data_IF_705212670117
#
_entry.id   IF_705212670117
#
_cell.length_a   1.000
_cell.length_b   1.000
_cell.length_c   1.000
_cell.angle_alpha   90.00
_cell.angle_beta   90.00
_cell.angle_gamma   90.00
#
_symmetry.space_group_name_H-M   'P 1'
#
loop_
_entity.id
_entity.type
_entity.pdbx_description
1 polymer ?
#
# COMPACT_ATOMS: atom_id res chain seq x y z
N UNK A 1 35.64 -6.78 6.39
CA UNK A 1 34.20 -7.06 7.12
C UNK A 1 32.96 -6.21 5.58
N UNK A 2 31.89 -6.79 5.67
CA UNK A 2 30.95 -6.63 4.62
C UNK A 2 30.18 -4.87 4.75
N UNK A 3 30.32 -4.16 3.97
CA UNK A 3 29.53 -3.05 3.97
C UNK A 3 28.50 -2.71 3.31
N UNK A 4 27.23 -2.51 3.31
CA UNK A 4 26.25 -2.12 2.28
C UNK A 4 26.03 -0.71 2.34
N UNK A 5 26.21 0.36 1.00
CA UNK A 5 25.69 1.47 1.43
C UNK A 5 24.55 1.93 -0.30
N UNK A 6 24.12 2.90 -0.40
CA UNK A 6 23.37 3.00 -1.31
C UNK A 6 21.68 3.84 -1.36
N UNK A 7 21.13 3.65 -2.52
CA UNK A 7 19.59 4.43 -2.38
C UNK A 7 19.03 3.36 -3.08
N UNK A 8 17.42 3.13 -2.04
CA UNK A 8 16.45 2.47 -2.19
C UNK A 8 15.30 2.76 -2.56
N UNK A 9 14.50 2.75 -3.66
CA UNK A 9 13.57 4.03 -3.82
C UNK A 9 12.24 3.26 -2.72
N UNK A 10 11.56 3.90 -2.81
CA UNK A 10 10.04 3.84 -2.17
C UNK A 10 9.27 3.14 -3.43
N UNK A 11 8.65 1.64 -2.74
CA UNK A 11 7.75 1.16 -3.60
C UNK A 11 6.77 2.00 -4.43
N UNK A 12 6.02 2.87 -4.19
CA UNK A 12 5.04 3.74 -4.97
C UNK A 12 5.99 4.45 -6.41
N UNK A 13 7.52 4.23 -6.21
CA UNK A 13 8.43 4.74 -7.52
C UNK A 13 8.64 3.12 -8.02
N UNK A 14 8.16 2.00 -8.91
CA UNK A 14 8.73 1.23 -9.33
C UNK A 14 8.58 1.44 -10.69
N UNK A 15 8.78 0.32 -11.50
CA UNK A 15 9.38 -0.09 -12.91
C UNK A 15 8.54 -1.12 -13.72
N UNK A 16 8.18 -1.52 -14.80
CA UNK A 16 7.84 -2.66 -15.35
C UNK A 16 8.85 -3.36 -15.58
N UNK A 17 10.46 -3.15 -15.86
CA UNK A 17 11.59 -3.62 -15.97
C UNK A 17 12.61 -3.49 -14.89
N UNK A 18 13.38 -4.82 -14.80
CA UNK A 18 14.55 -4.59 -13.55
C UNK A 18 15.94 -3.58 -14.01
N UNK A 19 15.75 -2.71 -15.21
CA UNK A 19 16.82 -2.05 -15.66
C UNK A 19 17.53 -0.77 -15.22
N UNK A 20 17.05 -0.35 -14.00
CA UNK A 20 17.02 0.61 -13.02
C UNK A 20 17.26 -0.11 -11.85
N UNK A 21 17.86 -1.18 -11.64
CA UNK A 21 19.12 -1.78 -10.38
C UNK A 21 20.29 -1.77 -10.72
N UNK A 22 20.97 -0.59 -10.02
CA UNK A 22 22.20 -0.69 -10.11
C UNK A 22 22.77 -1.29 -8.99
N UNK A 23 23.98 -2.46 -9.22
CA UNK A 23 24.32 -3.25 -8.22
C UNK A 23 25.65 -3.32 -8.74
N UNK A 24 26.22 -2.70 -7.50
CA UNK A 24 28.01 -2.42 -7.52
C UNK A 24 28.45 -3.59 -6.32
N UNK A 25 29.98 -4.23 -6.72
CA UNK A 25 30.67 -4.75 -5.85
C UNK A 25 32.05 -4.36 -5.49
N UNK A 26 32.51 -3.80 -5.00
CA UNK A 26 33.56 -3.24 -4.88
C UNK A 26 33.92 -2.27 -6.18
N UNK A 27 32.93 -1.42 -6.11
CA UNK A 27 33.13 -0.03 -7.29
C UNK A 27 32.36 -1.06 -8.94
N UNK A 28 32.70 -2.36 -8.74
CA UNK A 28 32.10 -2.74 -10.01
C UNK A 28 30.62 -3.07 -10.33
N UNK A 29 30.47 -2.81 -11.61
CA UNK A 29 28.52 -2.98 -11.68
C UNK A 29 29.15 -4.55 -11.91
N UNK A 30 27.73 -5.38 -11.43
CA UNK A 30 27.87 -6.79 -11.47
C UNK A 30 26.08 -6.56 -12.64
N UNK A 31 25.55 -7.78 -12.59
CA UNK A 31 24.51 -8.60 -12.83
C UNK A 31 24.48 -10.13 -12.25
N UNK A 32 24.49 -9.72 -10.80
CA UNK A 32 24.19 -11.34 -10.23
C UNK A 32 23.24 -11.34 -9.81
N UNK A 33 22.96 -12.67 -10.00
CA UNK A 33 21.56 -13.08 -9.90
C UNK A 33 20.98 -13.34 -8.45
N UNK A 34 21.82 -13.54 -7.51
CA UNK A 34 22.07 -13.50 -5.78
C UNK A 34 21.44 -12.50 -5.39
N UNK A 35 22.53 -11.13 -6.13
CA UNK A 35 21.65 -9.93 -5.56
C UNK A 35 20.85 -9.30 -6.21
N UNK A 36 20.61 -9.40 -7.35
CA UNK A 36 18.93 -9.25 -8.09
C UNK A 36 18.01 -10.33 -6.99
N UNK A 37 18.20 -11.44 -6.93
CA UNK A 37 17.41 -11.92 -5.76
C UNK A 37 16.84 -11.70 -4.46
N UNK A 38 18.01 -10.64 -3.39
CA UNK A 38 17.95 -10.55 -2.57
C UNK A 38 17.25 -8.88 -2.90
N UNK A 39 16.90 -8.17 -3.99
CA UNK A 39 16.55 -7.00 -4.25
C UNK A 39 15.42 -7.10 -4.18
N UNK A 40 14.98 -8.42 -4.78
CA UNK A 40 13.58 -8.91 -5.08
C UNK A 40 12.73 -9.13 -3.64
N UNK A 41 13.91 -10.38 -3.10
CA UNK A 41 13.28 -10.51 -1.39
C UNK A 41 12.88 -9.40 -0.97
N UNK A 42 13.95 -7.99 -0.81
CA UNK A 42 13.60 -7.13 0.07
C UNK A 42 12.46 -6.35 0.00
N UNK A 43 11.89 -6.37 -1.63
CA UNK A 43 10.44 -5.44 -1.62
C UNK A 43 9.30 -6.96 -2.04
N UNK A 44 9.43 -7.89 -1.70
CA UNK A 44 8.29 -9.14 -1.76
C UNK A 44 7.28 -8.48 -1.57
N UNK A 45 7.06 -7.87 0.06
CA UNK A 45 6.06 -7.47 0.82
C UNK A 45 5.25 -6.31 -0.01
N UNK A 46 6.12 -5.18 -1.08
CA UNK A 46 5.59 -4.01 -1.11
C UNK A 46 5.09 -3.82 -2.55
N UNK A 47 5.97 -4.99 -3.50
CA UNK A 47 5.70 -4.89 -5.02
C UNK A 47 5.05 -5.89 -5.52
N UNK A 48 3.85 -5.88 -6.57
CA UNK A 48 3.49 -6.43 -7.25
C UNK A 48 4.59 -7.79 -8.21
N UNK A 49 4.39 -8.95 -8.39
CA UNK A 49 5.08 -9.98 -9.27
C UNK A 49 5.98 -9.70 -10.36
N UNK A 50 5.41 -8.11 -11.39
CA UNK A 50 6.16 -7.65 -12.56
C UNK A 50 6.75 -6.50 -12.01
N UNK A 51 6.48 -5.64 -10.87
CA UNK A 51 6.98 -4.94 -10.63
C UNK A 51 8.52 -4.78 -9.90
N UNK A 52 9.31 -3.85 -10.86
CA UNK A 52 10.68 -3.72 -9.88
C UNK A 52 11.02 -2.50 -9.23
N UNK A 53 11.81 -2.57 -8.19
CA UNK A 53 12.45 -1.39 -7.48
C UNK A 53 13.25 -0.82 -8.11
N UNK A 54 13.41 0.44 -8.08
CA UNK A 54 14.96 1.60 -8.54
C UNK A 54 15.55 1.64 -7.13
N UNK A 55 17.02 0.93 -7.64
CA UNK A 55 18.14 0.84 -6.17
C UNK A 55 18.93 1.58 -6.97
N UNK A 56 20.00 1.93 -6.07
CA UNK A 56 21.50 1.95 -6.75
C UNK A 56 22.10 1.55 -5.18
N UNK A 57 22.67 0.21 -4.97
CA UNK A 57 23.40 -0.59 -3.77
C UNK A 57 25.09 -0.77 -4.37
N UNK A 58 25.91 -0.59 -3.49
CA UNK A 58 27.33 -0.71 -3.43
C UNK A 58 27.54 -1.36 -2.24
N UNK A 59 27.81 -2.73 -2.70
CA UNK A 59 28.88 -3.61 -1.28
C UNK A 59 30.23 -4.19 -1.67
N UNK A 60 30.86 -3.09 -0.66
CA UNK A 60 32.21 -3.25 -0.32
C UNK A 60 32.15 -4.71 0.57
N UNK A 61 33.49 -5.70 0.04
CA UNK A 61 33.77 -6.79 0.73
C UNK A 61 34.76 -7.10 0.59
N UNK A 62 36.28 -7.85 1.53
CA UNK A 62 37.07 -8.14 1.39
C UNK A 62 37.79 -9.03 -0.05
N UNK A 63 38.54 -8.74 -0.55
CA UNK A 63 38.75 -9.67 -1.66
C UNK A 63 39.09 -11.42 -1.56
N UNK A 64 39.30 -12.01 0.06
CA UNK A 64 39.17 -13.08 0.07
C UNK A 64 37.52 -13.58 -0.27
N UNK A 65 36.35 -12.89 0.11
CA UNK A 65 35.17 -12.58 0.31
C UNK A 65 33.94 -12.99 -0.94
N UNK A 66 35.35 -12.44 -2.29
CA UNK A 66 34.35 -12.75 -3.22
C UNK A 66 35.51 -13.22 -4.53
N UNK A 67 35.20 -13.88 -5.36
CA UNK A 67 35.29 -14.34 -6.45
C UNK A 67 34.61 -13.81 -7.91
N UNK A 68 35.73 -12.61 -8.60
CA UNK A 68 35.38 -11.97 -9.45
C UNK A 68 35.35 -12.72 -11.37
N UNK A 69 36.65 -13.73 -11.23
CA UNK A 69 36.53 -14.49 -12.12
C UNK A 69 35.90 -15.62 -12.92
N UNK A 70 34.51 -15.57 -12.39
CA UNK A 70 33.68 -16.97 -12.12
C UNK A 70 32.62 -16.23 -13.75
N UNK A 71 32.60 -15.43 -14.56
CA UNK A 71 32.19 -15.19 -15.62
C UNK A 71 32.99 -14.97 -16.94
N UNK A 72 33.34 -14.77 -18.43
CA UNK A 72 34.33 -14.30 -19.44
C UNK A 72 33.90 -12.89 -19.18
N UNK A 73 32.88 -12.11 -19.12
CA UNK A 73 32.63 -10.68 -19.17
C UNK A 73 32.81 -9.98 -17.73
N UNK A 74 32.69 -11.19 -16.59
CA UNK A 74 33.44 -10.40 -14.61
C UNK A 74 32.14 -9.98 -14.58
N UNK A 75 31.00 -10.29 -15.02
CA UNK A 75 29.77 -9.69 -14.74
C UNK A 75 28.88 -9.97 -13.27
N UNK A 76 29.03 -11.24 -13.47
CA UNK A 76 28.79 -12.21 -12.11
C UNK A 76 29.65 -12.60 -11.32
N UNK A 77 29.63 -12.80 -9.99
CA UNK A 77 30.30 -13.07 -8.77
C UNK A 77 30.27 -13.92 -7.82
N UNK A 78 31.13 -14.42 -7.08
CA UNK A 78 30.90 -15.91 -6.67
C UNK A 78 31.20 -14.95 -5.21
N UNK A 79 30.19 -15.52 -3.96
CA UNK A 79 30.38 -14.99 -2.92
C UNK A 79 30.81 -16.66 -2.09
N UNK A 80 31.90 -15.69 -0.91
CA UNK A 80 32.24 -16.76 0.02
C UNK A 80 31.11 -17.36 0.83
N UNK A 81 30.58 -16.32 0.96
CA UNK A 81 29.35 -16.38 1.81
C UNK A 81 27.92 -15.89 1.64
N UNK A 82 27.34 -16.63 0.76
CA UNK A 82 26.09 -16.07 -0.42
C UNK A 82 25.09 -15.28 0.63
N UNK A 83 24.96 -16.52 1.83
CA UNK A 83 23.74 -16.14 3.05
C UNK A 83 23.99 -14.95 3.64
N UNK A 84 25.37 -14.67 3.92
CA UNK A 84 25.12 -13.07 4.57
C UNK A 84 25.22 -11.74 3.37
N UNK A 85 25.60 -12.35 2.60
CA UNK A 85 25.56 -11.27 1.74
C UNK A 85 23.93 -10.77 1.11
N UNK A 86 23.00 -11.96 1.11
CA UNK A 86 21.90 -12.02 1.00
C UNK A 86 20.81 -11.42 1.75
N UNK A 87 21.42 -11.69 3.51
CA UNK A 87 21.00 -11.13 4.68
C UNK A 87 21.39 -9.90 4.65
N UNK A 88 22.18 -9.47 4.83
CA UNK A 88 22.69 -8.55 4.61
C UNK A 88 21.99 -7.18 4.09
N UNK A 89 21.46 -7.72 2.59
CA UNK A 89 20.96 -6.96 1.50
C UNK A 89 19.38 -6.94 1.75
N UNK A 90 19.05 -7.47 2.52
CA UNK A 90 17.44 -7.71 2.44
C UNK A 90 17.10 -6.90 3.66
N UNK A 91 17.92 -7.00 4.67
CA UNK A 91 17.81 -6.42 5.98
C UNK A 91 17.77 -5.03 6.00
N UNK A 92 19.12 -4.74 5.42
CA UNK A 92 19.35 -3.46 5.24
C UNK A 92 18.21 -2.44 4.53
N UNK A 93 17.85 -3.48 3.31
CA UNK A 93 16.48 -2.63 2.61
C UNK A 93 14.97 -2.43 3.42
N UNK A 94 14.78 -3.90 3.87
CA UNK A 94 13.99 -3.70 4.85
C UNK A 94 13.46 -2.91 5.94
N UNK A 95 14.86 -2.44 6.85
CA UNK A 95 15.11 -1.67 7.56
C UNK A 95 14.96 0.19 6.71
N UNK A 96 15.42 0.33 5.83
CA UNK A 96 15.67 1.81 5.15
C UNK A 96 13.88 2.06 4.74
N UNK A 97 13.06 0.77 4.56
CA UNK A 97 11.58 1.03 3.97
C UNK A 97 10.82 1.58 5.27
N UNK A 98 11.11 0.66 6.41
CA UNK A 98 10.09 0.98 7.56
C UNK A 98 10.31 2.25 7.98
N UNK A 99 11.70 2.71 7.92
CA UNK A 99 11.67 4.07 8.07
C UNK A 99 11.00 4.54 7.26
N UNK A 100 11.02 4.63 6.04
CA UNK A 100 10.69 5.48 5.29
C UNK A 100 9.12 5.33 4.67
N UNK A 101 8.36 4.53 5.35
CA UNK A 101 7.00 4.06 5.10
C UNK A 101 5.99 5.10 5.20
N UNK A 102 6.03 6.18 6.10
CA UNK A 102 5.57 7.85 5.94
C UNK A 102 5.40 8.51 4.69
N UNK A 103 7.29 8.44 4.39
CA UNK A 103 7.48 9.49 2.61
C UNK A 103 6.48 9.17 1.39
N UNK A 104 6.24 7.87 1.69
CA UNK A 104 5.22 7.26 0.37
C UNK A 104 4.20 8.28 0.20
N UNK A 105 2.91 8.46 1.04
CA UNK A 105 2.23 9.75 0.71
C UNK A 105 2.91 10.64 0.05
N UNK A 106 3.70 11.63 1.18
CA UNK A 106 4.28 12.72 0.16
C UNK A 106 4.58 13.25 -1.28
N UNK A 107 5.20 12.00 -1.84
CA UNK A 107 5.70 12.22 -2.95
C UNK A 107 4.44 11.75 -4.06
N UNK A 108 3.38 10.75 -3.50
CA UNK A 108 2.51 10.71 -4.81
C UNK A 108 1.18 12.14 -4.07
N UNK A 109 1.10 12.38 -2.70
CA UNK A 109 0.55 14.11 -2.93
C UNK A 109 1.34 14.90 -3.76
N UNK A 110 2.47 15.17 -3.80
CA UNK A 110 3.59 16.20 -4.67
C UNK A 110 3.07 15.87 -5.87
N UNK A 111 3.01 14.73 -6.48
CA UNK A 111 2.79 14.48 -7.84
C UNK A 111 1.08 14.65 -8.33
N UNK A 112 0.48 14.49 -7.29
CA UNK A 112 -1.51 14.86 -7.68
C UNK A 112 -1.30 16.51 -7.78
N UNK A 113 -0.93 16.94 -6.36
CA UNK A 113 -0.58 18.38 -6.84
C UNK A 113 -0.84 18.96 -8.01
N UNK A 114 0.40 18.19 -8.84
CA UNK A 114 0.97 18.96 -10.22
C UNK A 114 0.04 18.75 -11.43
N UNK A 115 -0.42 17.62 -11.20
CA UNK A 115 -1.92 17.09 -11.81
C UNK A 115 -2.89 18.37 -11.69
N UNK A 116 -3.17 18.71 -10.55
CA UNK A 116 -4.76 20.22 -10.43
C UNK A 116 -3.84 20.90 -10.94
N UNK A 117 -2.76 21.36 -11.15
CA UNK A 117 -2.09 22.65 -12.16
C UNK A 117 -2.80 22.77 -13.39
N UNK A 118 -3.53 23.99 -13.75
CA UNK A 118 -3.70 23.79 -14.58
C UNK A 118 -2.75 24.24 -15.54
N UNK A 119 -2.69 23.49 -16.98
CA UNK A 119 -1.73 23.27 -17.72
C UNK A 119 -1.73 24.54 -18.38
N UNK A 120 -0.82 25.52 -18.05
CA UNK A 120 -0.54 26.69 -19.01
C UNK A 120 -0.43 26.84 -20.26
N UNK A 121 -1.05 26.46 -20.78
CA UNK A 121 -0.57 25.89 -22.45
C UNK A 121 0.07 27.05 -22.71
N UNK A 122 1.46 27.46 -22.82
CA UNK A 122 1.59 28.86 -23.28
C UNK A 122 2.13 28.00 -24.86
N UNK A 123 1.69 28.95 -25.85
CA UNK A 123 1.50 28.67 -27.21
C UNK A 123 2.49 28.32 -27.78
N UNK A 124 2.99 26.94 -28.16
CA UNK A 124 4.11 26.71 -29.11
C UNK A 124 4.50 28.02 -30.16
N UNK A 125 5.64 28.50 -29.56
CA UNK A 125 6.24 29.97 -30.39
C UNK A 125 6.72 29.12 -31.92
N UNK A 126 5.40 29.85 -32.47
CA UNK A 126 5.39 29.50 -33.67
C UNK A 126 4.34 30.57 -34.60
N UNK A 127 4.98 30.97 -35.31
CA UNK A 127 4.51 32.37 -36.18
C UNK A 127 3.29 32.69 -36.60
N UNK A 128 2.90 33.81 -36.09
CA UNK A 128 1.73 35.05 -37.17
C UNK A 128 0.42 34.41 -37.56
N UNK A 129 -1.05 34.82 -36.88
CA UNK A 129 -1.18 35.85 -37.38
C UNK A 129 -2.78 35.85 -36.63
N UNK A 130 -3.42 37.26 -36.84
CA UNK A 130 -4.15 37.35 -35.23
C UNK A 130 -5.48 37.75 -35.78
N UNK A 131 -6.42 36.89 -34.65
CA UNK A 131 -8.31 36.35 -35.14
C UNK A 131 -8.34 37.27 -33.69
N UNK A 132 -9.77 37.63 -34.17
CA UNK A 132 -9.91 38.48 -32.73
C UNK A 132 -10.66 37.29 -31.70
N UNK A 133 -10.30 37.10 -30.78
CA UNK A 133 -11.57 36.41 -29.69
C UNK A 133 -12.43 37.11 -28.99
N UNK A 134 -13.91 36.71 -28.68
CA UNK A 134 -14.95 37.71 -27.89
C UNK A 134 -14.04 38.19 -26.54
N UNK A 135 -14.05 39.33 -26.35
CA UNK A 135 -13.93 39.36 -24.92
C UNK A 135 -15.08 39.14 -24.21
N UNK A 136 -14.70 38.04 -23.35
CA UNK A 136 -15.75 37.83 -22.20
C UNK A 136 -15.64 38.90 -21.30
N UNK A 137 -16.83 39.62 -20.99
CA UNK A 137 -16.97 40.80 -19.96
C UNK A 137 -16.15 40.37 -18.50
N UNK A 138 -15.54 41.15 -17.85
CA UNK A 138 -14.60 41.33 -17.24
C UNK A 138 -15.41 40.94 -15.70
N UNK A 139 -17.00 41.49 -15.67
CA UNK A 139 -18.07 41.11 -14.84
C UNK A 139 -18.38 39.84 -14.43
N UNK A 140 -18.48 39.22 -15.47
CA UNK A 140 -19.27 37.78 -15.20
C UNK A 140 -18.39 36.96 -13.93
N UNK A 141 -16.95 36.81 -13.73
CA UNK A 141 -15.45 36.59 -12.91
C UNK A 141 -16.16 37.08 -11.65
N UNK A 142 -16.36 39.07 -11.34
CA UNK A 142 -16.95 39.56 -10.28
C UNK A 142 -17.70 38.95 -9.70
N UNK A 143 -19.01 38.84 -10.62
CA UNK A 143 -20.32 38.50 -10.39
C UNK A 143 -20.03 36.82 -9.67
N UNK A 144 -19.31 36.30 -10.12
CA UNK A 144 -19.13 34.79 -9.61
C UNK A 144 -18.31 34.32 -8.21
N UNK A 145 -17.35 35.63 -7.84
CA UNK A 145 -16.76 36.03 -6.88
C UNK A 145 -17.63 36.55 -5.69
N UNK A 146 -18.86 37.36 -5.94
CA UNK A 146 -19.23 37.98 -5.18
C UNK A 146 -20.25 37.04 -4.65
N UNK A 147 -20.82 36.08 -5.30
CA UNK A 147 -21.54 34.77 -5.13
C UNK A 147 -20.76 34.32 -3.73
N UNK A 148 -19.71 33.99 -3.78
CA UNK A 148 -19.07 33.84 -2.35
C UNK A 148 -18.17 34.41 -1.65
N UNK A 149 -18.46 35.31 -1.29
CA UNK A 149 -18.20 36.50 -0.28
C UNK A 149 -18.58 36.00 1.06
N UNK A 150 -18.09 35.81 1.78
CA UNK A 150 -18.62 36.10 3.60
C UNK A 150 -19.90 36.70 3.70
N UNK A 151 -21.03 36.67 4.19
CA UNK A 151 -21.67 37.42 5.00
C UNK A 151 -21.19 38.00 5.97
N UNK A 152 -20.65 39.18 6.03
CA UNK A 152 -20.41 39.76 6.98
C UNK A 152 -21.35 40.34 8.07
N UNK A 153 -21.18 39.43 9.19
CA UNK A 153 -21.85 39.58 10.41
C UNK A 153 -22.29 40.70 10.87
N UNK A 154 -23.71 41.59 10.37
CA UNK A 154 -24.02 42.10 11.04
C UNK A 154 -25.32 42.60 10.60
N UNK A 155 -26.45 41.79 10.84
CA UNK A 155 -28.18 41.43 10.51
C UNK A 155 -28.42 41.27 11.96
N UNK A 156 -28.63 41.57 12.99
CA UNK A 156 -29.73 41.40 13.65
C UNK A 156 -31.11 41.04 13.66
N UNK A 157 -31.48 40.12 13.39
CA UNK A 157 -33.21 39.82 12.69
C UNK A 157 -33.87 40.06 14.23
N UNK A 158 -34.94 40.83 14.46
CA UNK A 158 -35.85 41.44 15.58
C UNK A 158 -36.50 39.83 15.74
N UNK A 159 -36.48 39.50 16.92
CA UNK A 159 -37.48 38.54 16.76
C UNK A 159 -37.53 36.81 16.94
N UNK A 160 -36.87 36.26 17.35
CA UNK A 160 -36.87 34.35 17.53
C UNK A 160 -36.11 34.80 19.25
N UNK A 161 -37.16 34.50 19.87
CA UNK A 161 -37.33 34.15 21.20
C UNK A 161 -36.99 32.68 21.62
N UNK A 162 -35.95 32.55 22.44
CA UNK A 162 -36.40 31.07 22.90
C UNK A 162 -36.53 29.94 22.08
N UNK A 163 -35.86 29.06 21.91
CA UNK A 163 -35.30 27.53 22.50
C UNK A 163 -34.35 26.83 23.21
N UNK A 164 -33.82 27.06 24.47
CA UNK A 164 -32.85 26.53 25.21
C UNK A 164 -32.72 25.17 24.94
N UNK A 165 -31.36 24.99 24.23
CA UNK A 165 -30.86 23.51 24.61
C UNK A 165 -30.60 23.90 25.95
N UNK A 166 -30.67 22.34 26.48
CA UNK A 166 -30.12 21.96 27.72
C UNK A 166 -28.42 22.50 28.21
N UNK A 167 -28.45 23.02 29.18
CA UNK A 167 -26.61 22.93 29.68
C UNK A 167 -26.29 21.53 29.86
N UNK A 168 -25.32 20.91 28.97
CA UNK A 168 -24.67 19.81 29.77
C UNK A 168 -23.67 20.64 30.64
N UNK A 169 -23.49 19.80 32.22
CA UNK A 169 -22.83 20.28 33.00
C UNK A 169 -21.41 20.46 32.55
N UNK A 170 -20.65 21.52 32.87
CA UNK A 170 -19.19 21.66 33.08
C UNK A 170 -18.86 20.89 34.23
N UNK A 171 -18.66 19.60 34.23
CA UNK A 171 -17.82 18.70 35.00
C UNK A 171 -16.65 18.83 34.58
N UNK A 172 -16.20 19.85 35.15
CA UNK A 172 -14.25 20.14 34.85
C UNK A 172 -13.35 19.09 35.30
N UNK A 173 -13.24 17.70 35.18
CA UNK A 173 -12.08 17.02 34.99
C UNK A 173 -10.92 17.62 33.95
N UNK A 174 -10.34 18.16 34.83
CA UNK A 174 -8.58 18.38 34.16
C UNK A 174 -8.23 17.39 34.24
N UNK A 175 -8.28 16.95 32.28
CA UNK A 175 -7.32 16.21 31.81
C UNK A 175 -6.14 16.24 31.46
N UNK A 176 -5.14 16.17 32.51
CA UNK A 176 -3.40 16.47 31.94
C UNK A 176 -2.94 15.58 31.49
N UNK A 177 -4.11 14.94 30.03
CA UNK A 177 -3.55 14.20 28.77
C UNK A 177 -2.74 14.68 28.10
N UNK A 178 -1.94 14.19 28.03
CA UNK A 178 -0.51 14.55 26.71
C UNK A 178 -2.34 14.49 25.60
N UNK A 179 -2.63 15.31 24.41
CA UNK A 179 -3.29 15.25 23.16
C UNK A 179 -2.45 14.32 22.50
N UNK A 180 -3.27 13.39 22.44
CA UNK A 180 -2.69 12.04 21.46
C UNK A 180 -2.50 12.36 20.14
N UNK A 181 -1.46 12.36 19.80
CA UNK A 181 -0.92 12.38 18.37
C UNK A 181 -1.45 11.87 17.46
N UNK A 182 -2.23 12.54 16.37
CA UNK A 182 -2.97 11.21 15.51
C UNK A 182 -2.41 11.59 14.20
N UNK A 183 -1.59 10.96 13.84
CA UNK A 183 -0.53 11.64 12.08
C UNK A 183 -1.65 11.69 11.25
N UNK A 184 -3.03 10.18 10.95
CA UNK A 184 -3.95 10.07 10.12
C UNK A 184 -5.13 11.19 10.38
N UNK A 185 -5.08 11.68 11.40
CA UNK A 185 -5.95 12.68 11.78
C UNK A 185 -7.39 11.99 12.33
N UNK A 186 -8.90 12.82 12.46
CA UNK A 186 -9.74 12.08 12.77
C UNK A 186 -10.52 12.00 11.39
N UNK A 187 -11.60 11.00 10.86
CA UNK A 187 -12.15 11.02 10.24
C UNK A 187 -13.35 12.00 10.01
N UNK A 188 -14.20 12.37 9.10
CA UNK A 188 -15.10 13.41 8.77
C UNK A 188 -16.22 12.75 7.34
N UNK A 189 -15.49 12.48 6.55
CA UNK A 189 -16.63 11.50 5.73
C UNK A 189 -16.22 10.59 5.26
N UNK A 190 -16.93 9.59 4.50
CA UNK A 190 -16.28 8.54 3.58
C UNK A 190 -16.92 9.45 2.28
N UNK A 191 -16.35 8.77 0.99
CA UNK A 191 -16.71 9.58 -0.22
C UNK A 191 -16.84 8.04 -1.70
N UNK A 192 -18.01 8.22 -1.99
CA UNK A 192 -18.03 6.93 -2.49
C UNK A 192 -17.94 5.21 -1.98
N UNK A 193 -18.19 4.98 -1.29
CA UNK A 193 -17.97 4.24 -0.39
C UNK A 193 -16.26 3.21 -0.08
N UNK A 194 -15.79 4.05 -0.67
CA UNK A 194 -14.41 3.73 -1.19
C UNK A 194 -13.20 4.49 -0.53
N UNK A 195 -13.36 6.07 -0.33
CA UNK A 195 -12.29 6.54 0.59
C UNK A 195 -12.99 7.25 1.49
N UNK A 196 -12.26 7.31 2.75
CA UNK A 196 -12.04 7.68 4.10
C UNK A 196 -11.49 9.09 3.96
N UNK A 197 -12.01 10.29 4.26
CA UNK A 197 -11.02 11.56 4.17
C UNK A 197 -11.20 11.85 5.80
N UNK A 198 -9.82 12.48 6.11
CA UNK A 198 -9.82 12.83 7.67
C UNK A 198 -8.98 14.10 7.63
N UNK A 199 -9.33 14.71 8.33
CA UNK A 199 -8.70 15.77 8.81
C UNK A 199 -7.63 15.98 9.85
N UNK A 200 -6.27 16.05 9.02
CA UNK A 200 -5.07 15.99 10.42
C UNK A 200 -4.34 17.86 11.32
N UNK A 201 -3.89 17.64 11.90
CA UNK A 201 -3.30 18.85 12.26
C UNK A 201 -3.69 20.14 11.27
N UNK A 202 -2.71 19.86 10.34
CA UNK A 202 -1.85 20.34 8.93
C UNK A 202 -2.70 20.16 7.94
N UNK A 203 -3.69 19.61 7.52
CA UNK A 203 -4.17 19.62 6.34
C UNK A 203 -5.48 18.15 6.23
N UNK A 204 -5.28 17.55 5.30
CA UNK A 204 -5.88 16.55 4.89
C UNK A 204 -5.88 15.35 4.33
N UNK A 205 -5.75 13.88 4.62
CA UNK A 205 -5.67 12.93 4.50
C UNK A 205 -6.92 12.15 3.71
N UNK A 206 -6.43 11.74 2.44
CA UNK A 206 -7.37 11.00 1.82
C UNK A 206 -6.85 9.28 1.91
N UNK A 207 -7.94 8.58 2.58
CA UNK A 207 -7.52 7.19 2.38
C UNK A 207 -8.12 6.04 1.49
N UNK A 208 -7.50 5.35 0.75
CA UNK A 208 -8.08 4.21 0.30
C UNK A 208 -8.49 2.81 1.08
N UNK A 209 -9.33 3.06 1.27
CA UNK A 209 -9.99 2.03 2.34
C UNK A 209 -10.11 0.48 1.65
N UNK A 210 -10.27 0.23 0.82
CA UNK A 210 -10.12 -1.48 -0.05
C UNK A 210 -8.41 -1.17 -0.16
N UNK A 211 -7.34 -0.86 -0.55
CA UNK A 211 -5.79 -0.51 -0.10
C UNK A 211 -5.19 -0.79 0.94
N UNK A 212 -5.97 -0.29 2.17
CA UNK A 212 -5.44 0.16 3.72
C UNK A 212 -5.94 -1.05 4.46
N UNK A 213 -7.28 -1.94 3.42
CA UNK A 213 -7.84 -3.10 4.25
C UNK A 213 -7.23 -4.31 4.30
N UNK A 214 -6.76 -4.61 2.75
CA UNK A 214 -5.92 -5.27 2.28
C UNK A 214 -4.22 -5.52 2.96
N UNK A 215 -3.92 -4.63 3.24
CA UNK A 215 -2.62 -3.94 4.05
C UNK A 215 -2.66 -4.68 5.32
N UNK A 216 -3.91 -4.19 6.09
CA UNK A 216 -3.99 -4.59 7.40
C UNK A 216 -3.87 -5.63 7.38
N UNK A 217 -5.12 -6.91 6.71
CA UNK A 217 -5.08 -7.99 7.09
C UNK A 217 -4.08 -8.57 6.74
N UNK A 218 -3.38 -8.23 5.43
CA UNK A 218 -1.21 -9.02 5.00
C UNK A 218 -0.72 -9.08 6.19
N UNK A 219 -0.71 -7.70 7.24
CA UNK A 219 0.44 -7.52 8.12
C UNK A 219 -0.57 -8.79 9.52
N UNK A 220 -1.66 -8.47 9.97
CA UNK A 220 -2.04 -9.50 11.15
C UNK A 220 -2.24 -10.79 10.11
N UNK A 221 -2.27 -11.48 9.19
CA UNK A 221 -1.88 -13.01 8.61
C UNK A 221 -0.14 -13.30 8.64
N UNK A 222 0.55 -12.31 8.78
CA UNK A 222 1.93 -12.55 8.80
C UNK A 222 2.40 -12.74 10.06
N UNK A 223 1.48 -11.70 11.22
CA UNK A 223 2.00 -11.70 12.58
C UNK A 223 1.14 -13.07 13.34
N UNK A 224 0.17 -13.31 12.86
CA UNK A 224 -0.12 -14.92 13.03
C UNK A 224 0.51 -15.99 13.11
N UNK A 225 1.11 -15.80 11.71
CA UNK A 225 1.73 -17.00 11.44
C UNK A 225 2.99 -17.31 11.79
N UNK A 226 3.77 -15.72 12.37
CA UNK A 226 4.71 -16.00 13.05
C UNK A 226 5.15 -16.52 14.46
N UNK A 227 3.65 -16.14 14.71
CA UNK A 227 3.63 -16.82 16.75
C UNK A 227 3.00 -18.19 16.77
N UNK A 228 1.74 -18.57 15.95
CA UNK A 228 0.88 -19.52 16.53
C UNK A 228 -0.35 -19.86 15.25
N UNK A 229 0.06 -19.75 13.86
CA UNK A 229 -0.83 -20.21 12.62
C UNK A 229 -1.97 -18.66 12.67
N UNK A 230 -2.48 -19.44 11.18
CA UNK A 230 -3.69 -18.35 11.06
C UNK A 230 -4.92 -18.94 11.72
N UNK A 231 -5.14 -18.54 12.45
CA UNK A 231 -7.10 -18.72 12.94
C UNK A 231 -7.78 -19.14 11.61
N UNK A 232 -8.67 -20.34 12.14
CA UNK A 232 -9.65 -21.09 11.00
C UNK A 232 -11.26 -20.25 11.47
N UNK A 233 -11.80 -20.61 10.25
CA UNK A 233 -13.38 -20.32 10.85
C UNK A 233 -14.01 -21.67 9.55
N UNK A 234 -14.76 -22.57 10.71
CA UNK A 234 -15.24 -23.54 9.51
C UNK A 234 -16.91 -22.62 8.90
N UNK A 235 -16.75 -23.16 7.45
CA UNK A 235 -17.90 -22.61 6.54
C UNK A 235 -18.89 -23.65 7.09
N UNK A 236 -20.39 -23.14 7.31
CA UNK A 236 -21.43 -23.43 7.45
C UNK A 236 -21.87 -24.33 6.80
N UNK A 237 -21.76 -24.78 5.63
CA UNK A 237 -21.81 -25.19 4.33
C UNK A 237 -20.36 -25.34 3.50
N UNK A 238 -19.60 -26.47 3.53
CA UNK A 238 -18.42 -26.99 3.05
C UNK A 238 -19.02 -26.26 1.16
N UNK A 239 -17.79 -25.71 0.62
CA UNK A 239 -17.89 -25.21 -0.53
C UNK A 239 -17.25 -25.66 -1.66
N UNK A 240 -17.72 -26.40 -2.67
CA UNK A 240 -17.31 -27.33 -3.47
C UNK A 240 -16.58 -26.24 -5.06
N UNK A 241 -15.12 -26.44 -5.24
CA UNK A 241 -14.69 -25.86 -6.20
C UNK A 241 -14.12 -26.16 -7.42
N UNK A 242 -14.54 -26.55 -8.15
CA UNK A 242 -14.61 -26.97 -9.39
C UNK A 242 -13.11 -26.22 -10.38
N UNK A 243 -12.25 -27.20 -10.53
CA UNK A 243 -10.91 -26.58 -11.19
C UNK A 243 -10.25 -27.81 -12.45
N UNK A 244 -9.29 -27.41 -13.24
CA UNK A 244 -8.90 -28.80 -13.65
C UNK A 244 -7.80 -29.71 -12.51
N UNK A 245 -7.43 -30.94 -12.96
CA UNK A 245 -6.97 -32.04 -12.30
C UNK A 245 -5.82 -31.64 -11.71
N UNK A 246 -5.12 -30.64 -13.08
CA UNK A 246 -3.62 -30.43 -11.97
C UNK A 246 -3.54 -29.49 -11.22
N UNK A 247 -4.06 -28.15 -11.40
CA UNK A 247 -4.72 -27.62 -10.23
C UNK A 247 -5.63 -27.72 -8.79
N UNK A 248 -5.90 -28.57 -8.75
CA UNK A 248 -6.63 -29.55 -7.97
C UNK A 248 -5.15 -30.59 -7.47
N UNK A 249 -4.31 -31.10 -7.94
CA UNK A 249 -3.67 -32.35 -7.67
C UNK A 249 -2.54 -31.08 -6.94
N UNK A 250 -2.33 -29.49 -7.30
CA UNK A 250 -1.42 -28.84 -6.83
C UNK A 250 -1.65 -28.31 -5.43
N UNK A 251 -2.71 -27.63 -5.27
CA UNK A 251 -3.61 -27.14 -3.72
C UNK A 251 -3.31 -28.56 -2.86
N UNK A 252 -4.03 -29.71 -3.07
CA UNK A 252 -3.67 -30.82 -2.37
C UNK A 252 -2.82 -31.43 -1.86
N UNK A 253 -1.72 -31.25 -2.74
CA UNK A 253 -0.16 -31.50 -2.26
C UNK A 253 0.14 -30.24 -1.21
N UNK A 254 -0.29 -29.42 -0.91
CA UNK A 254 0.16 -27.98 -0.30
C UNK A 254 -0.89 -27.96 0.74
N UNK A 255 -2.08 -29.14 1.03
CA UNK A 255 -2.50 -28.59 1.90
C UNK A 255 -2.44 -28.66 3.46
N UNK A 256 -1.47 -29.68 3.90
CA UNK A 256 -0.82 -28.95 5.00
C UNK A 256 -0.56 -27.74 5.38
N UNK A 257 0.22 -27.16 4.42
CA UNK A 257 0.97 -25.70 4.42
C UNK A 257 -0.43 -25.10 4.60
N UNK A 258 -0.93 -24.98 3.81
CA UNK A 258 -2.37 -23.82 3.48
C UNK A 258 -3.42 -24.34 4.92
N UNK A 259 -3.46 -24.82 5.70
CA UNK A 259 -4.29 -25.48 6.70
C UNK A 259 -3.66 -24.28 8.16
N UNK A 260 -1.76 -24.39 7.97
CA UNK A 260 -0.94 -23.48 8.68
C UNK A 260 -1.50 -22.01 8.38
N UNK A 261 -1.87 -21.74 7.10
CA UNK A 261 -2.39 -20.18 6.69
C UNK A 261 -4.07 -20.48 6.84
N UNK A 262 -4.54 -21.10 7.27
CA UNK A 262 -6.35 -21.46 7.78
C UNK A 262 -7.18 -21.87 7.20
N UNK A 263 -6.79 -21.86 5.52
CA UNK A 263 -6.97 -22.91 4.78
C UNK A 263 -7.69 -24.07 4.58
N UNK A 264 -8.35 -24.96 4.63
CA UNK A 264 -8.75 -26.46 4.83
C UNK A 264 -9.28 -26.79 3.90
N UNK A 265 -8.90 -27.28 2.93
CA UNK A 265 -9.35 -28.07 1.72
C UNK A 265 -9.32 -29.78 1.74
N UNK A 266 -10.04 -30.45 1.06
CA UNK A 266 -9.90 -31.63 0.54
C UNK A 266 -10.41 -31.89 -0.73
N UNK A 267 -9.50 -33.28 -1.44
CA UNK A 267 -9.98 -33.66 -2.73
C UNK A 267 -11.64 -33.65 -2.69
N UNK A 268 -12.53 -33.64 -3.52
CA UNK A 268 -13.46 -34.19 -4.23
C UNK A 268 -13.18 -34.46 -5.37
N UNK A 269 -13.48 -35.39 -6.19
CA UNK A 269 -12.82 -35.92 -6.86
C UNK A 269 -11.36 -35.51 -8.29
N UNK A 270 -11.57 -36.07 -9.11
CA UNK A 270 -10.14 -35.30 -10.01
C UNK A 270 -9.83 -33.82 -10.11
N UNK A 271 -10.90 -33.24 -10.57
CA UNK A 271 -10.64 -31.76 -11.13
C UNK A 271 -12.44 -30.83 -10.10
N UNK A 272 -11.73 -31.41 -8.95
CA UNK A 272 -12.39 -30.55 -7.68
C UNK A 272 -11.73 -30.60 -6.62
N UNK A 273 -11.89 -29.47 -5.66
CA UNK A 273 -11.75 -29.65 -3.91
C UNK A 273 -12.68 -29.16 -3.20
N UNK A 274 -13.18 -29.31 -1.73
CA UNK A 274 -14.14 -28.97 -1.17
C UNK A 274 -13.22 -28.10 0.18
N UNK A 275 -13.66 -26.85 0.40
CA UNK A 275 -13.27 -25.99 1.66
C UNK A 275 -14.23 -26.27 2.45
N UNK A 276 -13.38 -26.13 3.59
CA UNK A 276 -14.26 -26.87 5.02
C UNK A 276 -14.55 -25.66 5.71
N UNK A 277 -13.04 -24.86 5.87
CA UNK A 277 -12.14 -23.78 6.63
C UNK A 277 -11.55 -22.94 6.12
N UNK A 278 -11.91 -21.25 6.39
CA UNK A 278 -11.02 -20.72 5.85
C UNK A 278 -10.73 -19.22 7.18
N UNK A 279 -9.41 -18.38 6.60
CA UNK A 279 -8.77 -17.55 7.39
C UNK A 279 -9.89 -16.86 8.22
N UNK A 280 -10.11 -17.00 9.47
CA UNK A 280 -10.56 -15.99 10.31
C UNK A 280 -10.47 -14.80 10.14
N UNK A 281 -9.42 -14.29 9.83
CA UNK A 281 -9.08 -12.87 9.79
C UNK A 281 -9.83 -12.50 8.53
N UNK A 282 -10.23 -12.98 7.39
CA UNK A 282 -10.71 -12.79 6.12
C UNK A 282 -12.30 -12.45 6.18
N UNK A 283 -13.01 -12.77 7.23
CA UNK A 283 -14.27 -13.02 7.51
C UNK A 283 -15.24 -13.17 7.03
N UNK A 284 -15.74 -12.68 5.48
CA UNK A 284 -17.01 -13.72 4.67
C UNK A 284 -15.57 -13.37 3.67
N UNK A 285 -15.89 -14.16 2.47
CA UNK A 285 -14.60 -14.63 1.34
C UNK A 285 -15.43 -15.02 0.36
N UNK A 286 -14.95 -14.37 -0.94
CA UNK A 286 -15.11 -15.56 -2.01
C UNK A 286 -13.69 -16.52 -2.05
N UNK A 287 -15.06 -17.82 -2.04
CA UNK A 287 -13.89 -19.11 -1.41
C UNK A 287 -13.62 -19.45 -2.76
N UNK A 288 -14.53 -19.61 -3.95
CA UNK A 288 -14.19 -20.02 -4.98
C UNK A 288 -12.96 -19.29 -5.95
N UNK A 289 -13.12 -17.92 -6.10
CA UNK A 289 -12.08 -16.61 -6.57
C UNK A 289 -10.73 -17.08 -6.00
N UNK A 290 -10.80 -16.93 -4.44
CA UNK A 290 -9.35 -17.35 -3.91
C UNK A 290 -8.78 -18.56 -3.92
N UNK A 291 -9.60 -19.64 -4.09
CA UNK A 291 -8.74 -20.94 -4.53
C UNK A 291 -8.34 -21.09 -5.66
N UNK A 292 -8.94 -20.38 -6.44
CA UNK A 292 -8.51 -20.70 -8.19
C UNK A 292 -7.17 -19.72 -8.61
N UNK A 293 -7.03 -18.36 -7.54
CA UNK A 293 -6.26 -17.25 -8.02
C UNK A 293 -4.99 -17.98 -6.79
N UNK A 294 -5.48 -18.75 -5.75
CA UNK A 294 -4.18 -19.48 -5.03
C UNK A 294 -3.63 -20.76 -6.14
N UNK A 295 -4.50 -21.50 -6.90
CA UNK A 295 -3.69 -22.76 -7.57
C UNK A 295 -3.12 -21.90 -8.44
N UNK A 296 -3.38 -20.91 -9.59
CA UNK A 296 -2.46 -19.92 -10.75
C UNK A 296 -1.33 -19.46 -9.76
N UNK A 297 -1.41 -19.31 -8.54
CA UNK A 297 -0.06 -18.31 -8.43
C UNK A 297 0.60 -19.79 -7.51
N UNK A 298 0.21 -21.02 -7.35
CA UNK A 298 0.95 -22.47 -6.92
C UNK A 298 1.91 -22.85 -8.27
N UNK A 299 1.01 -22.40 -9.31
CA UNK A 299 1.61 -22.90 -10.88
C UNK A 299 2.60 -22.11 -11.25
N UNK A 300 2.58 -20.95 -10.75
CA UNK A 300 3.54 -19.99 -10.57
C UNK A 300 5.06 -20.29 -10.40
N UNK A 301 5.04 -20.35 -8.78
CA UNK A 301 5.73 -20.62 -8.03
C UNK A 301 6.38 -21.50 -7.97
N UNK A 302 6.23 -22.98 -8.65
CA UNK A 302 6.69 -24.14 -8.78
C UNK A 302 7.05 -25.12 -7.67
N UNK A 303 7.58 -26.39 -7.60
CA UNK A 303 7.61 -27.36 -6.70
C UNK A 303 9.04 -27.01 -5.89
N UNK A 304 9.95 -26.19 -6.47
CA UNK A 304 10.90 -26.14 -6.07
C UNK A 304 11.52 -24.97 -4.50
N UNK A 305 10.44 -24.41 -4.00
CA UNK A 305 10.48 -23.31 -2.78
C UNK A 305 9.51 -24.23 -1.99
N UNK A 306 9.74 -24.24 -0.68
CA UNK A 306 8.66 -24.30 0.15
C UNK A 306 7.45 -23.51 -0.05
N UNK A 307 6.27 -23.55 0.46
CA UNK A 307 5.09 -22.85 0.56
C UNK A 307 5.51 -21.53 1.71
N UNK A 308 6.12 -22.35 2.71
CA UNK A 308 7.05 -21.77 3.58
C UNK A 308 7.97 -20.29 3.33
N UNK A 309 9.12 -20.52 2.35
CA UNK A 309 9.53 -19.86 2.04
C UNK A 309 8.52 -18.10 0.78
N UNK A 310 7.32 -19.18 0.86
CA UNK A 310 6.34 -18.03 0.10
C UNK A 310 5.05 -17.86 0.42
N UNK A 311 4.91 -18.16 1.98
CA UNK A 311 4.20 -17.62 2.65
C UNK A 311 3.62 -16.04 2.38
N UNK A 312 4.67 -15.09 1.92
CA UNK A 312 4.36 -13.79 2.01
C UNK A 312 3.75 -13.34 0.50
N UNK A 313 3.76 -14.27 -0.36
CA UNK A 313 2.51 -14.52 -1.67
C UNK A 313 1.49 -14.81 -1.46
N UNK A 314 1.33 -15.81 -0.63
CA UNK A 314 0.17 -16.89 -0.94
C UNK A 314 -0.76 -15.71 0.10
N UNK A 315 -0.29 -15.19 1.33
CA UNK A 315 -0.59 -14.29 2.26
C UNK A 315 -1.14 -13.11 1.69
N UNK A 316 -0.52 -12.82 0.76
CA UNK A 316 -1.02 -10.90 -0.07
C UNK A 316 -2.21 -11.63 -1.17
N UNK A 317 -2.27 -12.99 -1.96
CA UNK A 317 -3.66 -13.35 -2.25
C UNK A 317 -4.63 -13.73 -1.42
N UNK A 318 -4.26 -14.56 -0.49
CA UNK A 318 -5.53 -14.35 0.42
C UNK A 318 -6.32 -13.32 1.50
N UNK A 319 -5.15 -12.27 1.46
CA UNK A 319 -5.79 -10.42 1.63
C UNK A 319 -6.45 -9.91 1.18
N UNK A 320 -6.60 -10.11 -0.63
CA UNK A 320 -7.30 -9.57 -1.75
C UNK A 320 -8.77 -10.31 -1.39
N UNK A 321 -8.67 -11.34 -1.26
CA UNK A 321 -9.77 -12.12 -1.30
C UNK A 321 -10.96 -12.06 -0.26
N UNK A 322 -10.48 -11.60 0.94
CA UNK A 322 -11.37 -10.61 2.46
C UNK A 322 -12.31 -10.44 2.01
N UNK A 323 -13.64 -10.51 2.01
CA UNK A 323 -15.07 -10.04 1.47
C UNK A 323 -15.20 -8.40 1.25
N UNK A 324 -14.66 -8.10 -0.25
CA UNK A 324 -14.40 -6.69 -0.97
C UNK A 324 -14.99 -5.60 0.21
N UNK A 325 -14.39 -5.09 1.19
CA UNK A 325 -15.11 -3.90 1.68
C UNK A 325 -15.43 -2.82 0.66
N UNK A 326 -14.97 -2.63 -0.29
CA UNK A 326 -14.85 -1.88 -1.15
C UNK A 326 -16.79 -1.51 -1.43
N UNK A 327 -17.30 -0.52 -1.40
CA UNK A 327 -18.45 -0.52 -1.21
C UNK A 327 -19.42 -0.40 -0.01
N UNK A 328 -18.77 -0.76 0.73
CA UNK A 328 -19.50 -0.90 2.56
C UNK A 328 -19.26 0.46 3.05
N UNK A 329 -20.35 1.18 3.52
CA UNK A 329 -20.54 2.08 4.03
C UNK A 329 -19.90 1.93 5.96
N UNK A 330 -19.17 2.77 6.19
CA UNK A 330 -18.32 2.70 7.42
C UNK A 330 -19.23 4.18 8.12
N UNK A 331 -19.46 3.53 9.67
CA UNK A 331 -19.88 4.59 10.73
C UNK A 331 -18.62 5.15 10.72
N UNK A 332 -18.71 6.84 12.07
CA UNK A 332 -17.67 7.26 11.83
C UNK A 332 -16.35 6.42 13.09
N UNK A 333 -16.98 5.71 13.66
CA UNK A 333 -15.91 4.52 14.73
C UNK A 333 -15.63 3.87 14.39
N UNK A 334 -15.93 3.78 13.11
CA UNK A 334 -15.45 2.23 12.34
C UNK A 334 -14.01 3.07 11.11
N UNK A 335 -14.38 4.04 10.79
CA UNK A 335 -13.09 4.84 10.12
C UNK A 335 -12.30 5.46 11.12
N UNK A 336 -12.43 5.69 12.23
CA UNK A 336 -11.41 6.28 13.45
C UNK A 336 -10.53 4.96 13.66
N UNK A 337 -11.85 4.31 14.20
CA UNK A 337 -10.69 2.99 14.47
C UNK A 337 -9.49 2.53 13.78
N UNK A 338 -10.18 2.30 12.08
CA UNK A 338 -9.68 2.00 10.64
C UNK A 338 -8.15 3.35 10.61
N UNK A 339 -8.49 4.39 11.09
CA UNK A 339 -6.87 5.49 10.83
C UNK A 339 -6.46 4.56 12.22
N UNK A 340 -6.53 4.84 13.06
CA UNK A 340 -5.72 4.12 14.31
C UNK A 340 -5.23 2.74 14.46
N UNK A 341 -5.71 1.86 13.55
CA UNK A 341 -5.03 0.71 13.48
C UNK A 341 -4.10 1.12 12.07
N UNK A 342 -4.56 1.55 11.28
CA UNK A 342 -3.47 1.66 10.22
C UNK A 342 -2.45 2.68 10.91
N UNK A 343 -2.14 3.50 11.59
CA UNK A 343 -1.00 3.91 12.18
C UNK A 343 -0.07 3.04 13.60
N UNK A 344 -0.86 2.23 13.78
CA UNK A 344 -0.39 1.22 14.98
C UNK A 344 0.35 -0.18 14.09
N UNK A 345 0.09 -0.08 12.28
CA UNK A 345 0.47 -0.91 11.29
C UNK A 345 2.10 -0.80 10.98
N UNK A 346 3.00 -1.42 10.89
CA UNK A 346 3.83 -1.14 10.17
C UNK A 346 3.52 -1.10 8.50
N UNK A 347 4.27 -0.28 7.98
CA UNK A 347 4.01 -0.19 6.56
C UNK A 347 2.90 0.15 6.11
N UNK A 348 1.91 0.62 6.92
CA UNK A 348 0.29 1.02 6.60
C UNK A 348 0.01 1.57 5.11
N UNK A 349 1.45 2.45 4.95
CA UNK A 349 1.29 3.36 3.77
C UNK A 349 1.34 3.20 2.10
N UNK A 350 1.45 1.60 2.27
CA UNK A 350 1.82 1.22 0.73
C UNK A 350 1.14 -0.48 1.21
N UNK A 351 0.63 -0.19 0.05
CA UNK A 351 -0.40 -1.66 -0.31
C UNK A 351 0.50 -2.76 -1.35
N UNK A 352 0.79 -4.27 -1.48
CA UNK A 352 1.34 -5.31 -1.67
C UNK A 352 1.77 -4.74 -2.96
N UNK A 353 1.16 -3.93 -4.10
CA UNK A 353 1.16 -3.73 -5.43
C UNK A 353 1.93 -2.77 -5.39
N UNK A 354 2.46 -1.86 -4.38
CA UNK A 354 3.39 -0.82 -4.61
C UNK A 354 2.25 0.74 -4.65
N UNK A 355 0.97 0.61 -4.53
CA UNK A 355 0.17 1.68 -4.58
C UNK A 355 0.44 2.26 -3.07
N UNK A 356 0.11 3.49 -3.11
CA UNK A 356 0.06 4.51 -1.43
C UNK A 356 -1.23 3.78 -1.02
N UNK A 357 -2.01 3.41 0.23
CA UNK A 357 -2.80 3.47 0.93
C UNK A 357 -3.39 4.71 1.17
N UNK A 358 -3.06 5.86 1.38
CA UNK A 358 -3.44 7.05 1.98
C UNK A 358 -2.39 8.28 1.18
N UNK A 359 -3.32 9.20 0.86
CA UNK A 359 -2.74 11.04 0.47
C UNK A 359 -2.55 11.54 1.15
N UNK A 360 -1.26 12.59 1.83
CA UNK A 360 -1.62 13.87 2.60
C UNK A 360 -1.59 14.72 1.54
N UNK A 361 -2.69 15.87 2.31
CA UNK A 361 -2.58 17.32 1.46
C UNK A 361 -2.66 18.12 2.78
N UNK A 362 -1.39 19.13 2.70
CA UNK A 362 -1.05 20.01 3.65
C UNK A 362 -1.94 21.01 3.48
N UNK A 363 -2.60 21.63 4.63
CA UNK A 363 -3.00 23.01 4.21
C UNK A 363 -2.77 24.14 3.20
N UNK A 364 -1.36 24.33 3.66
CA UNK A 364 -0.59 25.12 2.44
C UNK A 364 -0.55 24.86 0.71
N UNK A 365 -0.57 23.66 0.89
CA UNK A 365 -0.50 22.94 -0.70
C UNK A 365 -2.29 23.04 -1.29
N UNK A 366 -3.24 22.85 -0.11
CA UNK A 366 -4.51 22.99 -0.57
C UNK A 366 -4.84 24.86 -1.10
N UNK A 367 -4.21 25.26 -0.31
CA UNK A 367 -4.33 27.28 0.16
C UNK A 367 -3.96 27.43 -1.18
N UNK A 368 -2.73 26.96 -2.09
CA UNK A 368 -2.29 27.36 -2.71
C UNK A 368 -2.84 26.84 -4.05
N UNK A 369 -3.47 25.93 -4.46
CA UNK A 369 -5.04 25.28 -4.95
C UNK A 369 -5.85 26.28 -5.65
N UNK A 370 -5.85 27.04 -4.42
CA UNK A 370 -7.18 28.36 -4.50
C UNK A 370 -6.69 29.45 -4.69
N UNK A 371 -5.56 29.22 -4.91
CA UNK A 371 -4.67 30.83 -5.02
C UNK A 371 -4.31 31.68 -4.06
N UNK A 372 -4.63 31.46 -2.54
CA UNK A 372 -4.50 31.61 -1.32
C UNK A 372 -2.91 31.71 -0.98
N UNK A 373 -2.73 32.49 0.36
CA UNK A 373 -1.04 32.15 0.15
C UNK A 373 -0.76 32.00 1.93
#
# INVERSE_FOLDING_TARGET
>A
GLRLSGFAGLPTYNRARAAHQYLFVNDRPVRDRLLHGAVRAAYQDFLGRDRHPVVALFLEIAAEGVDVNVHPAKAEVRFRDPGLVRGLIVGAIRHALAGAGHRAATTVAAAALESFRPVTAGPPAGRGWPTPSPAVPRGLAEAALAAYAPLDGQGRLPGTDRLSAPAAGEDGAETTGEVPSYPLGMARAQLHDTYIVAQTADGIVIVDQHAAHERLVYERMKKALAETGVGRQGLLIPEVVELDEAAAARLLARAAELAELGLVLEGFGPGAVVVREVPALLGKVDVPGLVRDLADELAELGEALSLKERLGEVCATMACHGSVRAGRRLGQAEMDALLREMEATPHAGQCNHGRPTYIELRLADIERLFARR
#
